data_IF_379576927157
#
_entry.id   IF_379576927157
#
_cell.length_a   1.000
_cell.length_b   1.000
_cell.length_c   1.000
_cell.angle_alpha   90.00
_cell.angle_beta   90.00
_cell.angle_gamma   90.00
#
_symmetry.space_group_name_H-M   'P 1'
#
loop_
_entity.id
_entity.type
_entity.pdbx_description
1 polymer ?
#
# COMPACT_ATOMS: atom_id res chain seq x y z
N UNK A 1 7.64 6.75 -1.08
CA UNK A 1 7.21 6.06 0.32
C UNK A 1 9.24 5.36 0.19
N UNK A 2 9.03 5.09 1.86
CA UNK A 2 10.40 4.46 2.27
C UNK A 2 10.30 4.04 3.81
N UNK A 3 11.20 3.82 4.62
CA UNK A 3 11.70 3.31 5.78
C UNK A 3 10.93 4.33 6.79
N UNK A 4 10.98 5.63 6.59
CA UNK A 4 10.98 6.63 7.30
C UNK A 4 9.33 7.87 6.93
N UNK A 5 9.04 6.92 5.60
CA UNK A 5 7.83 7.10 5.13
C UNK A 5 6.98 6.24 4.33
N UNK A 6 6.18 5.16 5.63
CA UNK A 6 5.66 4.10 5.24
C UNK A 6 4.32 4.15 4.78
N UNK A 7 3.97 3.09 4.01
CA UNK A 7 2.52 3.01 2.70
C UNK A 7 2.22 2.50 3.62
N UNK A 8 0.47 2.33 3.98
CA UNK A 8 -0.57 1.53 4.32
C UNK A 8 -1.89 1.41 3.43
N UNK A 9 -2.17 0.33 3.16
CA UNK A 9 -3.66 0.28 3.03
C UNK A 9 -4.40 -0.47 3.52
N UNK A 10 -5.90 0.95 4.14
CA UNK A 10 -7.03 0.08 4.78
C UNK A 10 -7.93 -0.66 4.06
N UNK A 11 -8.63 -1.13 4.21
CA UNK A 11 -10.18 -1.61 3.33
C UNK A 11 -11.21 -0.92 4.63
N UNK A 12 -11.67 -0.05 3.75
CA UNK A 12 -12.96 0.38 4.71
C UNK A 12 -14.37 -0.63 5.04
N UNK A 13 -14.54 -0.51 6.34
CA UNK A 13 -15.34 -2.18 6.44
C UNK A 13 -16.62 -1.70 5.90
N UNK A 14 -17.54 -0.36 5.76
CA UNK A 14 -18.84 -0.58 5.20
C UNK A 14 -18.77 -0.21 3.21
N UNK A 15 -17.62 -0.05 2.84
CA UNK A 15 -17.48 0.02 1.32
C UNK A 15 -16.61 -1.08 0.76
N UNK A 16 -15.90 -1.41 1.56
CA UNK A 16 -14.86 -2.79 1.46
C UNK A 16 -14.03 -2.02 0.43
N UNK A 17 -13.71 -0.63 -0.31
CA UNK A 17 -12.68 -0.11 -0.87
C UNK A 17 -11.35 0.17 0.14
N UNK A 18 -10.43 0.11 -1.08
CA UNK A 18 -9.10 -0.12 -0.39
C UNK A 18 -8.91 1.98 -0.07
N UNK A 19 -8.36 2.16 1.24
CA UNK A 19 -7.85 3.94 1.40
C UNK A 19 -6.65 3.56 1.74
N UNK A 20 -5.48 3.76 0.63
CA UNK A 20 -4.04 3.72 0.70
C UNK A 20 -3.66 5.65 1.89
N UNK A 21 -2.81 5.36 2.28
CA UNK A 21 -2.35 6.23 3.77
C UNK A 21 -0.90 6.11 3.24
N UNK A 22 -0.22 7.48 3.30
CA UNK A 22 1.85 7.33 3.46
C UNK A 22 1.75 8.31 4.48
N UNK A 23 2.64 8.18 5.51
CA UNK A 23 3.19 8.90 6.29
C UNK A 23 4.17 9.51 6.07
N UNK A 24 3.43 11.11 6.48
CA UNK A 24 4.09 12.37 5.75
C UNK A 24 5.42 12.68 6.82
N UNK A 25 4.77 13.30 8.03
CA UNK A 25 5.93 13.60 9.29
C UNK A 25 5.26 13.23 10.72
N UNK A 26 5.77 13.39 11.61
CA UNK A 26 5.26 12.79 12.84
C UNK A 26 3.95 12.19 13.02
N UNK A 27 2.82 12.42 13.44
CA UNK A 27 1.99 12.09 13.05
C UNK A 27 0.71 12.26 11.86
N UNK A 28 1.41 12.84 10.71
CA UNK A 28 0.58 13.05 9.80
C UNK A 28 0.78 11.85 8.55
N UNK A 29 -0.46 10.97 7.94
CA UNK A 29 -0.70 10.78 7.26
C UNK A 29 -1.26 11.58 5.91
N UNK A 30 -1.26 11.14 4.47
CA UNK A 30 -1.70 11.54 3.65
C UNK A 30 -2.70 10.49 3.01
N UNK A 31 -3.92 10.92 2.62
CA UNK A 31 -4.58 10.03 2.06
C UNK A 31 -4.17 9.95 0.20
N UNK A 32 -3.68 8.82 -0.07
CA UNK A 32 -2.97 8.99 -2.07
C UNK A 32 -4.58 8.86 -2.60
N UNK A 33 -4.43 9.58 -3.54
CA UNK A 33 -5.60 9.92 -4.58
C UNK A 33 -5.86 8.59 -4.96
N UNK A 34 -7.03 8.29 -5.46
CA UNK A 34 -7.50 7.01 -6.40
C UNK A 34 -6.82 6.51 -7.13
N UNK A 35 -6.69 8.05 -8.42
CA UNK A 35 -5.81 8.08 -9.52
C UNK A 35 -4.26 7.00 -9.88
N UNK A 36 -3.48 7.72 -8.57
CA UNK A 36 -1.95 7.40 -8.11
C UNK A 36 -1.85 5.78 -7.58
N UNK A 37 -3.14 5.51 -6.66
CA UNK A 37 -3.23 4.10 -6.22
C UNK A 37 -3.55 3.04 -7.58
N UNK A 38 -3.98 3.63 -8.17
CA UNK A 38 -4.64 2.65 -9.59
C UNK A 38 -2.98 2.70 -10.07
N UNK A 39 -2.44 4.01 -10.25
CA UNK A 39 -0.97 3.55 -10.99
C UNK A 39 0.29 2.64 -10.33
N UNK A 40 -0.40 2.93 -8.85
CA UNK A 40 0.61 1.78 -7.79
C UNK A 40 0.19 0.51 -8.17
N UNK A 41 -0.99 0.01 -8.33
CA UNK A 41 -1.55 -1.49 -8.58
C UNK A 41 -1.04 -2.05 -9.68
N UNK A 42 -1.11 -1.02 -11.17
CA UNK A 42 -0.23 -1.92 -12.30
C UNK A 42 1.36 -2.33 -11.95
N UNK A 43 1.76 -1.14 -11.19
CA UNK A 43 3.60 -1.61 -11.09
C UNK A 43 3.55 -2.67 -9.81
N UNK A 44 2.55 -3.33 -8.98
CA UNK A 44 2.31 -4.15 -7.88
C UNK A 44 2.53 -5.41 -8.57
N UNK A 45 3.80 -6.03 -7.77
CA UNK A 45 4.16 -7.20 -7.96
C UNK A 45 3.56 -8.45 -7.05
N UNK A 46 3.41 -9.39 -7.26
CA UNK A 46 3.31 -10.35 -5.65
C UNK A 46 4.66 -11.28 -5.76
N UNK A 47 4.49 -10.97 -3.65
CA UNK A 47 5.32 -11.48 -3.01
C UNK A 47 4.80 -12.38 -2.03
N UNK A 48 5.80 -13.61 -1.57
CA UNK A 48 5.30 -14.18 -0.49
C UNK A 48 5.51 -13.64 1.18
N UNK A 49 4.47 -13.55 1.69
CA UNK A 49 4.63 -12.87 3.16
C UNK A 49 4.44 -13.45 4.07
N UNK A 50 4.36 -14.46 5.30
CA UNK A 50 3.66 -15.31 6.33
C UNK A 50 2.72 -16.65 5.39
N UNK A 51 3.22 -16.93 4.41
CA UNK A 51 2.57 -18.23 3.77
C UNK A 51 1.35 -17.72 2.84
N UNK A 52 0.97 -16.39 2.85
CA UNK A 52 0.36 -15.66 2.11
C UNK A 52 0.85 -14.98 0.89
N UNK A 53 0.59 -14.97 -0.63
CA UNK A 53 0.91 -14.23 -1.31
C UNK A 53 -0.09 -12.94 -1.56
N UNK A 54 1.19 -12.21 -1.91
CA UNK A 54 0.67 -10.37 -1.89
C UNK A 54 1.02 -9.38 -2.63
N UNK A 55 0.09 -8.91 -3.41
CA UNK A 55 0.35 -7.80 -4.49
C UNK A 55 1.14 -6.20 -3.49
N UNK A 56 2.00 -6.08 -3.96
CA UNK A 56 2.36 -4.70 -3.30
C UNK A 56 3.38 -4.37 -3.90
N UNK A 57 4.10 -3.17 -4.08
CA UNK A 57 5.35 -2.17 -5.02
C UNK A 57 6.23 -2.24 -3.59
N UNK A 58 7.23 -1.83 -4.38
CA UNK A 58 8.81 -1.42 -4.23
C UNK A 58 9.03 -0.23 -4.35
N UNK A 59 9.50 0.24 -2.96
CA UNK A 59 10.21 1.53 -2.85
C UNK A 59 11.20 1.98 -1.53
N UNK A 60 12.51 2.16 -2.15
CA UNK A 60 13.50 2.37 -1.26
C UNK A 60 14.23 1.31 -0.90
N UNK A 61 13.78 0.12 -1.68
CA UNK A 61 14.48 -1.37 -0.54
C UNK A 61 13.42 -1.94 0.50
N UNK A 62 12.34 -1.26 0.50
CA UNK A 62 10.86 -1.03 0.96
C UNK A 62 10.17 -2.08 0.60
N UNK A 63 9.44 -3.48 0.87
CA UNK A 63 8.30 -3.97 -0.19
C UNK A 63 6.99 -3.19 1.33
N UNK A 64 5.69 -3.13 0.14
CA UNK A 64 4.68 -2.34 0.92
C UNK A 64 3.91 -2.96 0.15
N UNK A 65 3.04 -3.74 1.35
CA UNK A 65 2.13 -4.84 0.76
C UNK A 65 0.61 -4.08 0.63
N UNK A 66 -0.03 -3.95 -0.54
CA UNK A 66 -1.41 -3.16 -0.72
C UNK A 66 -2.51 -3.72 -0.66
N UNK A 67 -2.59 -5.91 -0.64
CA UNK A 67 -3.30 -6.17 -0.49
C UNK A 67 -3.32 -7.83 -0.84
N UNK A 68 -4.36 -8.82 -0.63
CA UNK A 68 -3.90 -10.39 -1.11
C UNK A 68 -3.83 -10.42 -2.59
N UNK A 69 -3.42 -11.21 -2.82
CA UNK A 69 -3.23 -11.59 -4.17
C UNK A 69 -4.35 -12.93 -4.44
N UNK A 70 -5.10 -12.66 -5.34
CA UNK A 70 -6.46 -13.43 -5.45
C UNK A 70 -6.36 -14.77 -6.09
#
# INVERSE_FOLDING_TARGET
AGPDHLLRVLIDPDTQEPAPYIHVRNNLEALIHRNVFYQMVELAVSRELDGQRWLGVWSHGVFFPIGLEP
#
